data_IF_558119633065
#
_entry.id   IF_558119633065
#
_cell.length_a   1.000
_cell.length_b   1.000
_cell.length_c   1.000
_cell.angle_alpha   90.00
_cell.angle_beta   90.00
_cell.angle_gamma   90.00
#
_symmetry.space_group_name_H-M   'P 1'
#
loop_
_entity.id
_entity.type
_entity.pdbx_description
1 polymer ?
#
# COMPACT_ATOMS: atom_id res chain seq x y z
N UNK A 1 15.43 19.76 -6.13
CA UNK A 1 14.58 19.07 -5.86
C UNK A 1 15.10 17.06 -6.82
N UNK A 2 15.67 16.38 -6.09
CA UNK A 2 16.60 15.33 -6.50
C UNK A 2 16.42 13.82 -5.20
N UNK A 3 15.67 14.71 -4.00
CA UNK A 3 15.26 13.26 -2.52
C UNK A 3 14.23 12.58 -2.98
N UNK A 4 12.69 12.59 -3.49
CA UNK A 4 11.92 12.65 -3.47
C UNK A 4 11.71 11.14 -4.40
N UNK A 5 12.91 11.15 -4.95
CA UNK A 5 12.98 9.21 -5.97
C UNK A 5 13.61 8.51 -5.25
N UNK A 6 14.60 9.09 -4.23
CA UNK A 6 15.42 8.69 -3.05
C UNK A 6 14.26 7.94 -1.67
N UNK A 7 13.59 8.61 -1.22
CA UNK A 7 12.62 8.59 -0.01
C UNK A 7 11.32 7.29 -0.45
N UNK A 8 11.18 7.39 -2.42
CA UNK A 8 10.35 6.66 -2.52
C UNK A 8 11.06 5.20 -2.56
N UNK A 9 11.87 5.51 -3.11
CA UNK A 9 12.30 3.93 -3.35
C UNK A 9 13.12 3.40 -1.80
N UNK A 10 13.66 4.17 -1.06
CA UNK A 10 13.93 3.90 0.54
C UNK A 10 12.35 3.29 1.19
N UNK A 11 11.14 3.81 0.61
CA UNK A 11 9.90 3.32 1.10
C UNK A 11 9.55 1.70 0.48
N UNK A 12 9.83 1.84 -0.85
CA UNK A 12 9.67 0.61 -1.54
C UNK A 12 10.66 -0.65 -0.65
N UNK A 13 11.74 -0.40 -0.42
CA UNK A 13 12.74 -1.59 0.45
C UNK A 13 11.99 -1.60 1.43
N UNK A 14 11.70 -0.59 2.41
CA UNK A 14 11.18 -1.00 3.82
C UNK A 14 9.91 -1.31 3.37
N UNK A 15 9.54 -1.41 2.84
CA UNK A 15 8.09 -2.47 2.62
C UNK A 15 8.40 -3.64 2.07
N UNK A 16 9.27 -3.99 1.39
CA UNK A 16 9.63 -5.46 1.04
C UNK A 16 10.44 -6.07 1.77
N UNK A 17 10.73 -5.52 3.16
CA UNK A 17 11.54 -6.35 4.02
C UNK A 17 10.51 -6.31 5.49
N UNK A 18 9.09 -6.18 4.68
CA UNK A 18 8.45 -6.22 6.02
C UNK A 18 7.04 -7.56 4.99
N UNK A 19 6.92 -8.36 5.49
CA UNK A 19 6.23 -9.54 5.47
C UNK A 19 4.86 -9.05 5.78
N UNK A 20 4.42 -8.66 6.88
CA UNK A 20 3.09 -7.76 6.59
C UNK A 20 2.47 -6.65 5.97
N UNK A 21 3.58 -6.21 6.03
CA UNK A 21 3.18 -4.50 5.43
C UNK A 21 3.23 -5.06 3.70
N UNK A 22 3.92 -5.80 3.06
CA UNK A 22 3.75 -6.39 1.64
C UNK A 22 2.64 -6.92 1.34
N UNK A 23 2.20 -8.01 1.98
CA UNK A 23 0.69 -8.52 2.19
C UNK A 23 -0.39 -7.34 2.28
N UNK A 24 -0.22 -6.32 2.98
CA UNK A 24 -1.34 -5.39 3.21
C UNK A 24 -0.78 -4.82 1.49
N UNK A 25 -0.31 -3.96 1.47
CA UNK A 25 0.05 -3.13 0.36
C UNK A 25 -0.62 -3.68 -1.08
N UNK A 26 0.78 -5.27 -1.16
CA UNK A 26 -0.45 -6.46 -2.52
C UNK A 26 -1.88 -6.70 -2.35
N UNK A 27 -2.25 -6.51 -1.54
CA UNK A 27 -3.96 -6.58 -1.22
C UNK A 27 -4.98 -5.33 -1.45
N UNK A 28 -4.04 -4.23 -0.85
CA UNK A 28 -4.76 -2.99 -1.55
C UNK A 28 -4.35 -2.87 -2.79
N UNK A 29 -3.36 -3.23 -3.53
CA UNK A 29 -3.13 -2.81 -4.98
C UNK A 29 -3.92 -3.73 -5.79
N UNK A 30 -4.41 -4.88 -5.47
CA UNK A 30 -5.67 -6.08 -5.94
C UNK A 30 -6.80 -5.02 -5.99
N UNK A 31 -7.17 -4.96 -4.50
CA UNK A 31 -8.88 -4.08 -4.31
C UNK A 31 -8.99 -2.64 -4.79
N UNK A 32 -7.63 -2.48 -5.47
CA UNK A 32 -7.88 -0.81 -6.78
C UNK A 32 -7.30 -1.40 -7.70
N UNK A 33 -7.40 -2.22 -8.03
CA UNK A 33 -7.47 -2.68 -10.13
C UNK A 33 -8.54 -3.53 -9.90
N UNK A 34 -9.36 -4.16 -9.14
CA UNK A 34 -10.64 -4.43 -9.39
C UNK A 34 -11.73 -3.56 -9.07
N UNK A 35 -11.33 -2.62 -8.85
CA UNK A 35 -12.33 -1.02 -8.41
C UNK A 35 -13.26 -1.66 -7.38
N UNK A 36 -12.61 -1.90 -6.43
CA UNK A 36 -13.28 -2.76 -5.04
C UNK A 36 -12.78 -2.07 -3.83
N UNK A 37 -12.41 -0.82 -3.77
CA UNK A 37 -11.66 0.19 -2.67
C UNK A 37 -12.65 1.14 -2.43
N UNK A 38 -14.35 1.15 -2.74
CA UNK A 38 -15.15 1.90 -2.74
C UNK A 38 -15.72 0.86 -0.96
N UNK A 39 -15.87 -0.25 -1.59
CA UNK A 39 -16.25 -1.36 -0.63
C UNK A 39 -14.95 -1.96 0.55
N UNK A 40 -13.75 -1.71 0.42
CA UNK A 40 -12.94 -1.61 1.23
C UNK A 40 -12.95 -0.71 2.60
N UNK A 41 -13.01 0.77 1.84
CA UNK A 41 -13.41 1.53 2.61
C UNK A 41 -14.30 1.80 3.59
N UNK A 42 -15.61 1.35 2.64
CA UNK A 42 -16.41 1.14 3.65
C UNK A 42 -16.96 0.40 4.73
N UNK A 43 -15.97 -0.74 4.73
CA UNK A 43 -15.69 -2.08 5.51
C UNK A 43 -14.88 -1.26 6.79
N UNK A 44 -13.69 -0.51 6.12
CA UNK A 44 -12.35 0.04 7.04
C UNK A 44 -12.94 0.93 7.92
N UNK A 45 -14.32 1.87 7.50
CA UNK A 45 -14.92 2.59 8.32
C UNK A 45 -15.77 2.12 9.48
N UNK A 46 -16.41 0.87 9.51
CA UNK A 46 -17.13 0.60 9.87
C UNK A 46 -16.51 -0.58 11.36
N UNK A 47 -14.99 -1.05 10.81
CA UNK A 47 -13.99 -1.83 11.85
C UNK A 47 -14.05 -0.64 13.14
N UNK A 48 -14.11 -1.52 14.06
CA UNK A 48 -14.42 -1.27 15.52
C UNK A 48 -12.59 -1.28 16.17
N UNK A 49 -12.15 -2.15 15.44
CA UNK A 49 -10.95 -2.92 16.00
C UNK A 49 -9.45 -2.02 15.51
N UNK A 50 -9.78 -0.98 14.87
CA UNK A 50 -9.06 0.21 14.21
C UNK A 50 -9.46 1.62 14.84
N UNK A 51 -8.08 1.91 15.43
CA UNK A 51 -8.27 3.62 15.69
C UNK A 51 -8.47 4.37 14.22
N UNK A 52 -9.25 5.38 14.50
CA UNK A 52 -8.73 6.48 13.60
C UNK A 52 -7.49 7.52 12.79
N UNK A 53 -6.96 7.17 13.68
CA UNK A 53 -5.38 7.18 12.97
C UNK A 53 -4.95 6.36 11.95
N UNK A 54 -5.39 4.67 12.55
CA UNK A 54 -4.97 3.85 11.26
C UNK A 54 -5.58 3.83 10.23
N UNK A 55 -6.74 4.44 10.32
CA UNK A 55 -8.00 4.16 9.11
C UNK A 55 -7.70 5.43 8.41
N UNK A 56 -6.94 6.48 8.96
CA UNK A 56 -7.04 7.82 8.20
C UNK A 56 -5.52 7.87 7.22
N UNK A 57 -4.83 6.69 7.76
CA UNK A 57 -3.53 6.60 6.67
C UNK A 57 -4.02 5.47 5.94
N UNK A 58 -4.98 4.18 6.35
CA UNK A 58 -4.89 2.95 5.25
C UNK A 58 -6.11 4.10 4.22
N UNK A 59 -6.61 5.12 4.28
CA UNK A 59 -7.51 6.16 3.04
C UNK A 59 -6.88 6.76 2.87
N UNK A 60 -5.48 7.44 3.04
CA UNK A 60 -4.76 8.23 2.50
C UNK A 60 -4.22 7.16 1.43
N UNK A 61 -3.51 5.55 1.60
CA UNK A 61 -2.89 4.87 1.01
C UNK A 61 -3.79 4.45 0.16
N UNK A 62 -4.99 4.08 0.20
CA UNK A 62 -6.28 3.89 -0.81
C UNK A 62 -6.53 4.71 -1.88
N UNK A 63 -6.09 5.88 -1.63
CA UNK A 63 -6.45 7.03 -2.70
C UNK A 63 -5.19 7.18 -3.68
N UNK A 64 -4.01 6.68 -3.02
CA UNK A 64 -2.78 6.73 -4.08
C UNK A 64 -2.89 5.73 -4.88
N UNK A 65 -3.39 5.60 -6.30
CA UNK A 65 -3.29 4.28 -6.80
C UNK A 65 -2.05 4.22 -7.83
N UNK A 66 -1.05 5.20 -7.96
CA UNK A 66 0.35 5.07 -8.47
C UNK A 66 1.36 4.49 -7.61
N UNK A 67 1.59 4.68 -6.05
CA UNK A 67 1.78 4.30 -5.41
C UNK A 67 1.54 2.69 -5.07
N UNK A 68 0.24 2.15 -5.14
CA UNK A 68 0.07 0.96 -4.56
C UNK A 68 0.45 0.13 -6.03
N UNK A 69 0.12 0.81 -7.10
CA UNK A 69 0.93 0.01 -8.80
C UNK A 69 2.52 -0.06 -8.44
N UNK A 70 2.91 1.13 -8.27
CA UNK A 70 4.55 1.32 -8.08
C UNK A 70 5.45 0.12 -6.50
N UNK A 71 4.32 0.02 -5.57
CA UNK A 71 4.47 -1.23 -4.82
C UNK A 71 4.60 -2.30 -5.40
N UNK A 72 3.51 -2.73 -6.36
CA UNK A 72 3.20 -4.24 -6.27
C UNK A 72 4.07 -4.06 -7.80
N UNK A 73 4.44 -3.68 -8.60
CA UNK A 73 5.50 -3.89 -9.69
C UNK A 73 6.93 -3.81 -9.11
N UNK A 74 7.62 -3.00 -8.36
CA UNK A 74 8.40 -3.34 -7.38
C UNK A 74 8.60 -4.54 -6.80
N UNK A 75 7.88 -5.15 -6.28
CA UNK A 75 7.77 -6.64 -4.92
C UNK A 75 7.77 -7.64 -5.70
N UNK A 76 6.96 -7.44 -7.06
CA UNK A 76 6.84 -8.39 -8.00
C UNK A 76 8.26 -8.50 -8.78
N UNK A 77 9.40 -7.37 -9.08
CA UNK A 77 10.70 -7.83 -9.43
C UNK A 77 11.27 -7.93 -8.47
N UNK A 78 11.50 -7.52 -7.18
CA UNK A 78 12.46 -8.29 -6.25
C UNK A 78 12.38 -9.16 -5.69
N UNK A 79 11.17 -9.59 -5.88
CA UNK A 79 10.98 -11.29 -5.22
C UNK A 79 11.76 -12.01 -6.20
N UNK A 80 12.17 -11.82 -7.42
CA UNK A 80 13.02 -12.50 -7.61
C UNK A 80 14.87 -12.81 -7.38
N UNK A 81 15.06 -11.67 -6.88
CA UNK A 81 16.55 -10.80 -6.91
C UNK A 81 16.67 -11.40 -4.91
N UNK A 82 15.96 -11.91 -4.09
CA UNK A 82 16.05 -12.05 -2.26
C UNK A 82 15.62 -13.29 -2.45
#
# INVERSE_FOLDING_TARGET
MHGQWLQDLESLEAISQDDDAKRIFLRMAAISQTGGMGSFLTELANDGDLDEETKGTLVELANDNAFLLAVEDYLQRTQRLH
#
